data_IF_068453477516
#
_entry.id   IF_068453477516
#
_cell.length_a   1.000
_cell.length_b   1.000
_cell.length_c   1.000
_cell.angle_alpha   90.00
_cell.angle_beta   90.00
_cell.angle_gamma   90.00
#
_symmetry.space_group_name_H-M   'P 1'
#
loop_
_entity.id
_entity.type
_entity.pdbx_description
1 polymer ?
#
# COMPACT_ATOMS: atom_id res chain seq x y z
N UNK A 1 -48.84 -19.95 4.52
CA UNK A 1 -47.47 -19.44 5.50
C UNK A 1 -46.50 -20.23 4.48
N UNK A 2 -46.08 -20.30 3.53
CA UNK A 2 -44.62 -20.96 3.42
C UNK A 2 -44.06 -19.85 2.23
N UNK A 3 -44.12 -18.81 2.66
CA UNK A 3 -43.41 -17.91 2.05
C UNK A 3 -42.28 -16.72 2.59
N UNK A 4 -42.34 -16.81 3.85
CA UNK A 4 -42.11 -15.85 5.12
C UNK A 4 -40.38 -16.31 5.23
N UNK A 5 -40.02 -17.68 5.06
CA UNK A 5 -38.80 -18.41 6.05
C UNK A 5 -37.82 -17.75 5.25
N UNK A 6 -37.52 -17.62 4.04
CA UNK A 6 -36.56 -17.51 2.57
C UNK A 6 -36.18 -15.73 2.99
N UNK A 7 -36.73 -15.04 3.25
CA UNK A 7 -36.66 -13.47 3.38
C UNK A 7 -35.44 -13.07 4.52
N UNK A 8 -35.71 -14.13 5.57
CA UNK A 8 -35.25 -14.23 6.82
C UNK A 8 -33.20 -14.43 6.58
N UNK A 9 -33.24 -15.49 5.61
CA UNK A 9 -31.62 -16.20 4.93
C UNK A 9 -31.41 -15.45 4.18
N UNK A 10 -32.15 -14.49 3.07
CA UNK A 10 -31.61 -13.83 2.12
C UNK A 10 -31.06 -12.43 3.30
N UNK A 11 -31.50 -11.86 3.80
CA UNK A 11 -31.47 -11.03 4.55
C UNK A 11 -30.18 -11.25 5.27
N UNK A 12 -30.03 -11.92 6.31
CA UNK A 12 -28.72 -12.51 6.74
C UNK A 12 -27.74 -12.53 5.53
N UNK A 13 -27.83 -13.51 5.13
CA UNK A 13 -26.62 -13.51 4.03
C UNK A 13 -26.24 -12.04 3.31
N UNK A 14 -27.59 -11.19 2.86
CA UNK A 14 -26.45 -9.86 2.55
C UNK A 14 -26.15 -8.78 3.42
N UNK A 15 -26.69 -9.00 4.65
CA UNK A 15 -25.91 -8.71 6.32
C UNK A 15 -24.59 -9.06 5.91
N UNK A 16 -24.09 -10.38 6.25
CA UNK A 16 -23.61 -10.87 6.18
C UNK A 16 -22.05 -10.35 5.24
N UNK A 17 -22.21 -10.53 3.63
CA UNK A 17 -21.70 -10.30 2.69
C UNK A 17 -21.44 -8.59 3.01
N UNK A 18 -22.49 -8.06 2.84
CA UNK A 18 -21.96 -6.35 3.01
C UNK A 18 -20.64 -6.06 4.49
N UNK A 19 -21.44 -6.62 5.67
CA UNK A 19 -20.40 -6.86 6.72
C UNK A 19 -19.00 -6.80 6.08
N UNK A 20 -18.86 -7.84 5.53
CA UNK A 20 -17.47 -8.51 5.01
C UNK A 20 -16.53 -7.75 4.14
N UNK A 21 -17.32 -7.39 3.51
CA UNK A 21 -16.91 -6.46 2.11
C UNK A 21 -16.47 -5.23 2.99
N UNK A 22 -17.35 -4.33 3.91
CA UNK A 22 -17.43 -3.13 4.82
C UNK A 22 -16.00 -3.64 6.07
N UNK A 23 -15.65 -4.62 6.14
CA UNK A 23 -14.70 -4.86 6.90
C UNK A 23 -13.23 -4.87 5.89
N UNK A 24 -13.35 -5.41 4.91
CA UNK A 24 -12.39 -5.58 4.23
C UNK A 24 -11.79 -3.86 3.15
N UNK A 25 -12.78 -3.23 3.29
CA UNK A 25 -12.41 -2.23 2.59
C UNK A 25 -11.78 -1.43 3.27
N UNK A 26 -12.54 -1.45 4.70
CA UNK A 26 -11.80 -0.60 5.87
C UNK A 26 -10.45 -1.10 6.05
N UNK A 27 -9.97 -2.39 6.71
CA UNK A 27 -9.35 -2.81 6.39
C UNK A 27 -7.95 -1.85 5.21
N UNK A 28 -8.16 -2.36 3.87
CA UNK A 28 -7.67 -2.06 3.18
C UNK A 28 -7.27 -0.16 3.25
N UNK A 29 -8.16 0.07 3.40
CA UNK A 29 -8.00 2.22 3.93
C UNK A 29 -6.97 2.35 4.07
N UNK A 30 -7.53 1.62 5.74
CA UNK A 30 -6.60 1.99 6.86
C UNK A 30 -4.21 1.67 6.29
N UNK A 31 -4.18 0.28 5.55
CA UNK A 31 -3.27 -0.07 5.03
C UNK A 31 -2.32 1.45 3.86
N UNK A 32 -3.28 1.50 3.08
CA UNK A 32 -2.88 2.39 2.09
C UNK A 32 -2.63 3.70 2.59
N UNK A 33 -3.26 3.85 3.86
CA UNK A 33 -2.84 5.26 4.70
C UNK A 33 -1.37 5.31 4.83
N UNK A 34 -0.61 4.32 5.67
CA UNK A 34 0.34 4.26 5.83
C UNK A 34 1.51 4.27 4.86
N UNK A 35 1.45 3.77 3.61
CA UNK A 35 1.91 4.00 2.37
C UNK A 35 1.95 5.41 1.89
N UNK A 36 0.63 5.95 2.15
CA UNK A 36 0.90 7.43 1.25
C UNK A 36 1.65 8.17 2.04
N UNK A 37 1.56 8.48 3.59
CA UNK A 37 2.56 8.54 4.17
C UNK A 37 4.14 9.47 3.91
N UNK A 38 4.72 8.00 3.29
CA UNK A 38 6.15 7.78 3.17
C UNK A 38 6.09 8.65 1.42
N UNK A 39 5.45 8.37 0.72
CA UNK A 39 5.36 9.49 -0.33
C UNK A 39 5.63 11.19 -0.11
N UNK A 40 4.48 11.35 0.66
CA UNK A 40 4.28 12.55 1.24
C UNK A 40 5.67 13.16 2.35
N UNK A 41 6.41 12.72 2.20
CA UNK A 41 7.89 12.80 2.82
C UNK A 41 8.83 14.37 1.85
N UNK A 42 8.47 14.12 0.75
CA UNK A 42 9.28 14.85 -0.09
C UNK A 42 8.44 16.58 -0.20
N UNK A 43 9.85 17.61 -0.05
CA UNK A 43 9.37 19.21 -0.52
C UNK A 43 9.11 19.44 -2.11
N UNK A 44 7.76 20.15 -1.75
CA UNK A 44 7.56 20.75 -3.27
C UNK A 44 8.31 21.24 -3.77
N UNK A 45 9.22 22.02 -3.46
CA UNK A 45 10.29 22.58 -3.93
C UNK A 45 11.44 22.44 -3.13
N UNK A 46 12.31 22.71 -3.73
CA UNK A 46 14.03 22.95 -3.42
C UNK A 46 14.41 24.23 -3.99
N UNK A 47 15.61 24.16 -3.43
CA UNK A 47 16.65 25.74 -3.35
C UNK A 47 17.70 24.98 -4.68
N UNK A 48 17.72 25.18 -5.57
CA UNK A 48 18.81 24.69 -7.19
C UNK A 48 19.62 25.94 -6.47
N UNK A 49 21.08 25.61 -6.82
CA UNK A 49 21.99 26.25 -7.21
C UNK A 49 22.28 26.12 -8.56
N UNK A 50 22.26 27.62 -9.15
CA UNK A 50 23.24 28.17 -10.40
C UNK A 50 24.54 28.06 -10.41
N UNK A 51 24.87 27.83 -11.94
CA UNK A 51 26.67 27.95 -12.17
C UNK A 51 27.12 29.56 -11.33
N UNK A 52 26.56 30.00 -11.54
CA UNK A 52 26.83 31.41 -10.87
C UNK A 52 26.90 31.99 -9.61
N UNK A 53 26.31 30.42 -8.79
CA UNK A 53 26.45 30.14 -6.96
C UNK A 53 25.32 30.97 -6.20
N UNK A 54 24.08 31.73 -7.42
CA UNK A 54 23.00 31.69 -6.80
C UNK A 54 21.86 30.80 -6.56
N UNK A 55 21.14 31.28 -5.42
CA UNK A 55 19.94 30.14 -5.20
C UNK A 55 18.55 30.21 -5.82
N UNK A 56 18.24 29.57 -6.97
CA UNK A 56 16.64 29.64 -7.09
C UNK A 56 15.87 28.65 -6.72
N UNK A 57 14.67 29.35 -6.18
CA UNK A 57 14.02 28.26 -5.73
C UNK A 57 12.90 27.64 -6.95
N UNK A 58 12.87 25.90 -7.35
CA UNK A 58 12.95 25.30 -8.40
C UNK A 58 11.36 24.97 -7.70
N UNK A 59 10.55 24.03 -8.54
CA UNK A 59 9.87 22.36 -7.67
C UNK A 59 10.51 21.51 -8.08
N UNK A 60 10.24 20.78 -7.61
CA UNK A 60 10.75 19.06 -7.29
C UNK A 60 10.39 18.35 -8.55
N UNK A 61 9.46 18.61 -9.25
CA UNK A 61 9.57 18.33 -10.73
C UNK A 61 10.36 18.57 -11.83
N UNK A 62 10.88 19.71 -11.99
CA UNK A 62 11.70 20.92 -12.46
C UNK A 62 13.35 20.01 -12.26
N UNK A 63 13.93 19.47 -11.16
CA UNK A 63 15.14 19.35 -10.58
C UNK A 63 15.76 17.61 -11.59
N UNK A 64 16.51 18.01 -11.34
CA UNK A 64 17.77 16.88 -12.81
C UNK A 64 18.77 16.30 -11.87
N UNK A 65 19.20 15.49 -12.31
CA UNK A 65 20.05 14.77 -11.91
C UNK A 65 21.49 15.01 -12.39
N UNK A 66 22.28 15.14 -11.86
CA UNK A 66 23.65 16.45 -11.74
C UNK A 66 23.51 17.91 -11.21
N UNK A 67 21.89 18.33 -11.08
CA UNK A 67 21.59 19.32 -10.33
C UNK A 67 22.27 19.65 -9.39
N UNK A 68 22.90 20.69 -8.54
CA UNK A 68 23.06 20.92 -7.16
C UNK A 68 22.18 21.84 -6.15
N UNK A 69 22.27 21.37 -5.20
CA UNK A 69 20.95 21.43 -4.46
C UNK A 69 21.45 22.57 -2.72
N UNK A 70 20.81 23.50 -2.25
CA UNK A 70 21.57 24.28 -1.44
C UNK A 70 20.60 23.32 -0.05
N UNK A 71 20.62 22.66 1.19
CA UNK A 71 19.38 22.15 1.79
C UNK A 71 20.13 22.76 3.23
N UNK A 72 18.93 23.42 3.63
CA UNK A 72 19.18 24.47 5.02
C UNK A 72 18.79 23.65 6.06
N UNK A 73 19.70 23.87 7.47
CA UNK A 73 19.36 22.67 8.47
C UNK A 73 17.41 23.04 8.71
N UNK A 74 17.26 21.96 8.92
CA UNK A 74 15.58 21.37 9.15
C UNK A 74 14.27 21.68 8.10
N UNK A 75 15.39 21.48 7.18
CA UNK A 75 14.85 20.79 5.58
C UNK A 75 15.03 19.86 4.83
N UNK A 76 14.19 18.97 4.45
CA UNK A 76 13.96 17.60 4.11
C UNK A 76 14.68 17.84 2.40
N UNK A 77 16.11 16.60 2.82
CA UNK A 77 17.01 16.13 1.51
C UNK A 77 15.62 16.05 0.32
N UNK A 78 15.50 16.53 -0.83
CA UNK A 78 14.76 16.62 -1.88
C UNK A 78 15.20 15.48 -3.21
N UNK A 79 16.23 14.90 -2.97
CA UNK A 79 16.75 14.01 -3.68
C UNK A 79 17.75 12.95 -3.39
N UNK A 80 18.14 11.28 -3.50
CA UNK A 80 19.22 11.21 -3.30
C UNK A 80 20.58 11.68 -3.98
N UNK A 81 21.81 11.98 -3.34
CA UNK A 81 22.56 12.52 -4.00
C UNK A 81 23.77 12.39 -3.14
N UNK A 82 24.59 13.13 -3.06
CA UNK A 82 26.73 13.20 -2.65
C UNK A 82 26.88 14.87 -2.15
N UNK A 83 27.34 14.61 -1.15
CA UNK A 83 27.74 16.05 -0.40
C UNK A 83 28.75 16.56 -1.00
N UNK A 84 28.76 17.89 -1.96
CA UNK A 84 29.74 18.42 -2.52
C UNK A 84 30.72 19.26 -1.16
N UNK A 85 29.79 20.24 -0.49
CA UNK A 85 30.04 21.22 0.46
C UNK A 85 29.40 21.33 1.97
N UNK A 86 29.87 21.52 3.10
CA UNK A 86 29.31 21.49 4.49
C UNK A 86 29.30 20.46 4.70
N UNK A 87 29.23 20.41 5.75
CA UNK A 87 29.05 18.95 6.85
C UNK A 87 27.95 19.49 7.71
N UNK A 88 26.69 18.59 8.24
CA UNK A 88 25.55 18.26 9.05
C UNK A 88 25.45 16.99 9.74
N UNK A 89 24.11 17.11 10.80
CA UNK A 89 24.08 15.34 11.17
C UNK A 89 22.72 15.12 10.31
N UNK A 90 22.33 14.37 10.05
CA UNK A 90 21.50 13.58 9.09
C UNK A 90 19.94 13.17 9.58
N UNK A 91 19.23 13.12 10.11
CA UNK A 91 18.60 12.43 10.66
C UNK A 91 17.59 11.29 9.45
N UNK A 92 17.85 9.87 9.52
CA UNK A 92 17.40 9.00 9.23
C UNK A 92 16.16 8.25 9.12
N UNK A 93 15.52 8.72 10.55
CA UNK A 93 14.96 8.12 11.80
C UNK A 93 13.87 7.32 10.75
N UNK A 94 13.47 8.20 9.53
CA UNK A 94 12.03 7.60 8.97
C UNK A 94 11.64 6.87 8.23
N UNK A 95 13.32 6.15 8.17
CA UNK A 95 13.76 5.47 6.79
C UNK A 95 14.27 4.50 7.44
N UNK A 96 15.21 4.73 8.37
CA UNK A 96 15.36 3.33 8.83
C UNK A 96 15.07 3.12 10.65
N UNK A 97 14.49 4.03 11.05
CA UNK A 97 13.82 3.44 12.76
C UNK A 97 15.10 3.82 13.47
N UNK A 98 16.16 4.63 12.76
CA UNK A 98 17.13 4.89 14.01
C UNK A 98 16.92 6.25 14.29
N UNK A 99 17.13 6.71 15.96
CA UNK A 99 16.62 7.76 15.95
C UNK A 99 17.85 8.88 16.37
N UNK A 100 19.12 8.57 16.42
CA UNK A 100 20.61 8.99 16.54
C UNK A 100 20.62 9.59 14.95
N UNK A 101 21.04 11.06 14.83
CA UNK A 101 21.24 11.62 13.48
C UNK A 101 22.48 10.90 13.18
N UNK A 102 22.61 11.02 11.84
CA UNK A 102 24.54 10.58 11.41
C UNK A 102 24.93 11.79 11.09
N UNK A 103 26.40 12.00 11.50
CA UNK A 103 27.15 12.92 11.06
C UNK A 103 27.65 12.34 9.40
N UNK A 104 27.64 13.96 8.69
CA UNK A 104 27.67 13.76 6.99
C UNK A 104 28.57 14.40 6.92
N UNK A 105 29.66 14.15 6.00
CA UNK A 105 30.65 15.40 5.43
C UNK A 105 30.86 15.45 4.05
N UNK A 106 31.40 16.39 3.46
CA UNK A 106 31.70 16.35 1.98
C UNK A 106 31.98 14.73 1.36
N UNK A 107 31.51 14.40 0.35
CA UNK A 107 31.69 12.63 0.19
C UNK A 107 30.94 11.74 0.29
N UNK A 108 30.11 12.37 1.29
CA UNK A 108 29.28 11.36 1.56
C UNK A 108 27.41 11.13 0.83
N UNK A 109 26.97 10.10 0.61
CA UNK A 109 25.84 9.82 0.26
C UNK A 109 25.01 10.23 1.43
N UNK A 110 23.58 10.93 0.90
CA UNK A 110 22.38 10.97 1.54
C UNK A 110 21.31 10.68 0.30
N UNK A 111 20.15 10.88 1.38
CA UNK A 111 18.67 9.87 0.53
C UNK A 111 17.73 10.68 0.81
N UNK A 112 17.07 11.09 -0.35
CA UNK A 112 15.77 11.86 -0.55
C UNK A 112 14.99 11.16 0.79
N UNK A 113 14.19 12.01 1.44
CA UNK A 113 12.99 12.34 2.54
C UNK A 113 13.88 12.16 3.56
N UNK A 114 15.32 12.39 4.15
CA UNK A 114 15.75 12.49 5.62
C UNK A 114 16.03 14.03 6.01
N UNK A 115 15.62 14.09 6.90
CA UNK A 115 16.09 15.74 7.44
C UNK A 115 17.32 15.76 7.77
N UNK A 116 17.71 17.11 7.39
CA UNK A 116 19.24 18.24 7.85
C UNK A 116 18.93 18.83 8.80
N UNK A 117 19.68 18.26 10.37
CA UNK A 117 19.86 19.08 11.23
C UNK A 117 20.24 20.44 11.53
N UNK A 118 21.74 20.52 11.36
CA UNK A 118 23.16 21.24 11.90
C UNK A 118 23.27 21.97 11.37
N UNK A 119 23.68 21.79 9.64
CA UNK A 119 24.52 22.42 8.93
C UNK A 119 23.80 22.84 7.81
N UNK A 120 24.35 23.69 6.64
CA UNK A 120 23.45 23.96 5.62
C UNK A 120 25.02 22.96 4.65
N UNK A 121 23.78 22.15 3.61
CA UNK A 121 24.76 21.18 2.44
C UNK A 121 24.54 21.66 1.00
N UNK A 122 25.57 21.65 0.34
CA UNK A 122 25.07 21.28 -0.91
C UNK A 122 25.02 19.72 -1.47
N UNK A 123 24.45 19.71 -2.29
CA UNK A 123 24.40 18.35 -2.55
C UNK A 123 24.13 17.83 -4.16
N UNK A 124 24.91 17.44 -4.83
CA UNK A 124 24.73 16.88 -6.15
C UNK A 124 23.87 15.80 -5.77
N UNK A 125 23.20 15.97 -7.40
CA UNK A 125 21.56 15.22 -7.20
C UNK A 125 22.17 13.63 -7.68
N UNK A 126 22.04 12.51 -7.60
CA UNK A 126 22.52 11.46 -8.00
C UNK A 126 21.13 10.85 -8.74
N UNK A 127 20.25 10.26 -8.04
CA UNK A 127 18.62 9.68 -7.93
C UNK A 127 17.58 10.42 -7.78
N UNK A 128 16.56 10.87 -8.53
CA UNK A 128 15.11 11.40 -8.26
C UNK A 128 13.89 10.75 -8.58
N UNK A 129 12.67 10.62 -7.80
CA UNK A 129 11.61 9.95 -8.28
C UNK A 129 11.44 8.53 -8.25
N UNK A 130 11.29 8.06 -8.90
CA UNK A 130 11.08 6.60 -8.45
C UNK A 130 12.77 5.51 -8.47
N UNK A 131 14.16 6.90 -9.20
CA UNK A 131 14.96 5.88 -9.09
C UNK A 131 15.58 6.49 -7.35
N UNK A 132 15.04 6.91 -6.60
CA UNK A 132 15.45 6.76 -5.58
C UNK A 132 15.46 6.02 -4.33
N UNK A 133 16.25 5.90 -3.14
CA UNK A 133 16.20 4.30 -2.54
C UNK A 133 14.66 4.50 -2.01
N UNK A 134 14.46 5.67 -1.37
CA UNK A 134 13.07 5.78 -0.37
C UNK A 134 11.57 5.05 -1.07
N UNK A 135 11.83 5.40 -3.03
CA UNK A 135 11.03 4.73 -3.61
C UNK A 135 11.29 3.68 -3.94
N UNK A 136 12.38 3.07 -4.05
CA UNK A 136 12.53 1.33 -3.58
C UNK A 136 12.04 0.81 -2.70
N UNK A 137 12.28 1.34 -1.87
CA UNK A 137 11.51 1.05 -0.18
C UNK A 137 9.79 0.79 -0.32
N UNK A 138 9.52 1.85 -0.62
CA UNK A 138 8.11 2.03 -1.46
C UNK A 138 7.32 1.27 -2.10
N UNK A 139 7.96 0.81 -3.21
CA UNK A 139 7.44 -0.71 -4.26
C UNK A 139 7.77 -1.53 -3.60
N UNK A 140 9.00 -2.23 -2.95
CA UNK A 140 8.95 -3.31 -1.65
C UNK A 140 7.73 -3.54 -1.00
N UNK A 141 7.23 -2.53 -0.83
CA UNK A 141 6.55 -2.04 0.60
C UNK A 141 5.13 -2.69 -0.32
N UNK A 142 4.87 -2.36 -1.37
CA UNK A 142 3.94 -2.27 -2.32
C UNK A 142 3.70 -3.66 -2.65
N UNK A 143 4.40 -3.99 -3.82
CA UNK A 143 4.55 -5.77 -3.46
C UNK A 143 4.15 -6.88 -2.34
N UNK A 144 5.04 -6.39 -1.54
CA UNK A 144 4.40 -6.78 -0.21
C UNK A 144 3.44 -7.29 0.43
N UNK A 145 2.47 -5.89 0.02
CA UNK A 145 1.05 -5.76 0.35
C UNK A 145 -0.20 -5.95 -0.93
N UNK A 146 0.52 -6.12 -2.01
CA UNK A 146 0.01 -6.81 -3.56
C UNK A 146 -0.34 -8.17 -3.09
N UNK A 147 0.61 -9.01 -2.68
CA UNK A 147 0.42 -10.19 -2.42
C UNK A 147 -0.47 -11.17 -1.87
N UNK A 148 -1.70 -11.43 -2.03
CA UNK A 148 -3.00 -11.61 -1.27
C UNK A 148 -2.07 -13.04 -0.44
N UNK A 149 -2.60 -12.80 0.77
CA UNK A 149 -1.80 -14.03 1.69
C UNK A 149 -2.47 -15.41 1.53
N UNK A 150 -1.50 -16.28 1.80
CA UNK A 150 -1.90 -17.71 1.31
C UNK A 150 -2.68 -18.51 1.99
N UNK A 151 -3.27 -17.63 2.90
CA UNK A 151 -4.69 -18.14 3.84
C UNK A 151 -5.83 -18.01 3.05
N UNK A 152 -5.89 -16.76 2.38
CA UNK A 152 -7.28 -15.95 1.32
C UNK A 152 -7.18 -16.98 -0.10
N UNK A 153 -5.80 -17.22 -0.64
CA UNK A 153 -6.03 -18.06 -1.75
C UNK A 153 -6.58 -19.85 -0.88
N UNK A 154 -5.71 -20.29 0.05
CA UNK A 154 -6.52 -21.43 0.65
C UNK A 154 -8.14 -21.20 0.80
N UNK A 155 -8.30 -20.08 1.42
CA UNK A 155 -9.71 -19.80 1.59
C UNK A 155 -10.69 -20.14 0.44
N UNK A 156 -10.31 -19.43 -0.68
CA UNK A 156 -11.26 -19.08 -1.80
C UNK A 156 -11.32 -20.77 -2.78
N UNK A 157 -10.41 -21.46 -2.66
CA UNK A 157 -10.34 -22.58 -3.07
C UNK A 157 -11.11 -23.70 -1.75
N UNK A 158 -11.16 -23.71 -0.72
CA UNK A 158 -12.04 -24.46 0.19
C UNK A 158 -13.52 -24.08 -0.09
N UNK A 159 -14.14 -22.37 -0.17
CA UNK A 159 -15.31 -21.83 -0.84
C UNK A 159 -15.64 -22.77 -2.08
N UNK A 160 -15.03 -22.54 -2.92
CA UNK A 160 -15.21 -23.12 -4.36
C UNK A 160 -15.28 -24.84 -4.19
N UNK A 161 -14.92 -25.66 -3.77
CA UNK A 161 -14.79 -27.04 -3.38
C UNK A 161 -16.24 -27.00 -2.56
N UNK A 162 -16.23 -26.26 -1.80
CA UNK A 162 -17.21 -26.50 -0.90
C UNK A 162 -18.90 -26.03 -1.82
N UNK A 163 -18.89 -25.12 -2.20
CA UNK A 163 -20.26 -24.45 -3.72
C UNK A 163 -20.18 -25.67 -4.25
N UNK A 164 -19.14 -26.58 -5.49
CA UNK A 164 -19.19 -27.75 -6.18
C UNK A 164 -19.83 -28.79 -5.81
N UNK A 165 -19.51 -29.13 -4.60
CA UNK A 165 -19.75 -30.00 -3.80
C UNK A 165 -21.34 -30.06 -3.00
N UNK A 166 -21.91 -29.11 -2.87
CA UNK A 166 -22.93 -28.69 -2.19
C UNK A 166 -24.24 -29.20 -3.44
N UNK A 167 -23.33 -28.18 -4.19
CA UNK A 167 -24.55 -27.91 -6.00
C UNK A 167 -24.54 -29.77 -6.27
N UNK A 168 -23.82 -30.42 -6.09
CA UNK A 168 -23.93 -31.85 -6.67
C UNK A 168 -24.48 -32.70 -5.93
N UNK A 169 -24.34 -32.19 -4.23
CA UNK A 169 -25.42 -32.81 -3.57
C UNK A 169 -26.67 -32.71 -3.87
N UNK A 170 -26.86 -31.38 -3.80
CA UNK A 170 -28.29 -30.70 -4.42
C UNK A 170 -28.91 -31.51 -5.33
N UNK A 171 -28.16 -31.69 -6.63
CA UNK A 171 -28.58 -31.99 -7.79
C UNK A 171 -28.80 -33.59 -7.32
N UNK A 172 -27.85 -34.11 -6.64
CA UNK A 172 -28.15 -35.87 -6.26
C UNK A 172 -29.29 -36.23 -5.49
N UNK A 173 -29.83 -35.44 -4.55
CA UNK A 173 -31.09 -35.44 -3.59
C UNK A 173 -32.06 -35.25 -4.38
N UNK A 174 -32.02 -33.99 -5.40
CA UNK A 174 -33.04 -33.42 -6.43
C UNK A 174 -33.41 -34.72 -7.32
N UNK A 175 -32.88 -35.94 -7.84
CA UNK A 175 -32.59 -36.69 -8.66
C UNK A 175 -33.36 -37.79 -8.32
N UNK A 176 -33.13 -38.24 -6.94
CA UNK A 176 -33.36 -39.22 -6.11
C UNK A 176 -34.94 -38.92 -5.67
N UNK A 177 -35.28 -37.81 -5.00
CA UNK A 177 -36.62 -37.47 -4.99
C UNK A 177 -37.59 -37.09 -5.53
N UNK A 178 -37.14 -37.02 -7.07
CA UNK A 178 -37.63 -36.65 -7.88
C UNK A 178 -38.81 -37.93 -8.31
N UNK A 179 -37.99 -38.89 -8.90
CA UNK A 179 -38.86 -40.73 -8.96
C UNK A 179 -40.05 -40.65 -7.48
N UNK A 180 -39.68 -40.12 -6.36
CA UNK A 180 -40.53 -40.46 -5.16
C UNK A 180 -41.73 -39.29 -4.98
N UNK A 181 -41.72 -38.13 -5.00
CA UNK A 181 -42.33 -36.82 -5.23
C UNK A 181 -41.72 -35.55 -5.25
N UNK A 182 -41.97 -35.38 -6.93
CA UNK A 182 -41.90 -34.16 -7.62
C UNK A 182 -41.94 -32.91 -6.94
N UNK A 183 -42.50 -32.52 -5.92
CA UNK A 183 -43.02 -31.63 -5.12
C UNK A 183 -42.01 -31.31 -4.01
N UNK A 184 -41.79 -32.44 -3.20
CA UNK A 184 -41.08 -32.11 -2.05
C UNK A 184 -39.53 -31.99 -2.70
N UNK A 185 -39.19 -32.41 -3.70
CA UNK A 185 -37.53 -32.49 -4.60
C UNK A 185 -37.06 -31.34 -4.27
N UNK A 186 -38.59 -30.32 -5.43
CA UNK A 186 -37.98 -29.06 -5.40
C UNK A 186 -37.53 -28.72 -4.25
N UNK A 187 -38.26 -28.48 -2.91
CA UNK A 187 -38.68 -27.75 -1.75
C UNK A 187 -37.38 -28.11 -0.65
N UNK A 188 -36.91 -29.67 -1.22
CA UNK A 188 -35.49 -30.05 -0.81
C UNK A 188 -34.47 -29.56 -1.26
N UNK A 189 -33.86 -29.44 -2.67
CA UNK A 189 -33.38 -28.72 -3.18
C UNK A 189 -32.92 -27.17 -2.49
N UNK A 190 -34.04 -26.49 -2.75
CA UNK A 190 -34.28 -25.37 -2.40
C UNK A 190 -33.27 -25.05 -0.81
N UNK A 191 -34.16 -25.60 0.16
CA UNK A 191 -33.74 -25.52 1.18
C UNK A 191 -32.19 -26.18 1.30
N UNK A 192 -31.35 -26.68 0.64
CA UNK A 192 -30.14 -27.06 0.79
C UNK A 192 -29.29 -26.12 0.03
N UNK A 193 -30.13 -25.19 -0.33
CA UNK A 193 -29.14 -24.12 -1.63
C UNK A 193 -29.33 -22.76 -0.38
N UNK A 194 -29.92 -22.58 0.49
CA UNK A 194 -30.54 -21.83 0.90
C UNK A 194 -30.01 -21.67 2.46
#
# INVERSE_FOLDING_TARGET
GVGELYFDAVGMFALFLLAGRYLERRARERTAAATAQLVNLLPASCLRLSADGQSERILLSELRVGDQVLVHPGAILPADGKILEGQSSIDESLLTGEYLPQARTTGDAVTAGTLNVEGALTVEVQALGQDTRLSAIVRLLDRAQAEKPRLAEIADRAAQWFLLLSLIAAAAIGLLWWELDASRAFWIVLAMLV
#
